data_IF_259757629652
#
_entry.id   IF_259757629652
#
_cell.length_a   1.000
_cell.length_b   1.000
_cell.length_c   1.000
_cell.angle_alpha   90.00
_cell.angle_beta   90.00
_cell.angle_gamma   90.00
#
_symmetry.space_group_name_H-M   'P 1'
#
loop_
_entity.id
_entity.type
_entity.pdbx_description
1 polymer ?
#
# COMPACT_ATOMS: atom_id res chain seq x y z
N UNK A 1 30.69 -10.17 29.95
CA UNK A 1 29.40 -10.91 30.64
C UNK A 1 28.52 -10.22 29.16
N UNK A 2 27.92 -11.45 28.68
CA UNK A 2 26.92 -11.65 27.59
C UNK A 2 25.10 -12.10 28.27
N UNK A 3 24.16 -10.79 27.89
CA UNK A 3 23.01 -10.91 28.01
C UNK A 3 22.65 -11.79 26.84
N UNK A 4 22.38 -12.68 27.38
CA UNK A 4 21.75 -13.65 27.04
C UNK A 4 20.27 -13.66 26.26
N UNK A 5 19.58 -13.24 25.20
CA UNK A 5 18.31 -13.14 24.75
C UNK A 5 17.47 -14.46 24.73
N UNK A 6 16.67 -14.72 25.68
CA UNK A 6 15.62 -15.58 26.05
C UNK A 6 14.88 -16.12 24.65
N UNK A 7 14.80 -16.61 23.95
CA UNK A 7 14.12 -17.44 22.83
C UNK A 7 13.26 -18.15 23.54
N UNK A 8 12.18 -18.24 24.61
CA UNK A 8 11.39 -19.36 25.07
C UNK A 8 9.83 -19.43 24.24
N UNK A 9 9.36 -20.84 23.25
CA UNK A 9 8.33 -20.95 22.31
C UNK A 9 6.95 -20.18 22.97
N UNK A 10 6.06 -19.57 22.78
CA UNK A 10 4.87 -19.62 22.89
C UNK A 10 4.27 -20.61 22.53
N UNK A 11 3.61 -21.35 23.73
CA UNK A 11 2.63 -22.19 24.06
C UNK A 11 1.49 -21.60 24.52
N UNK A 12 0.67 -21.28 23.88
CA UNK A 12 -0.58 -21.14 23.98
C UNK A 12 -1.26 -20.03 23.32
N UNK A 13 -2.97 -20.93 23.56
CA UNK A 13 -4.34 -20.19 22.37
C UNK A 13 -4.33 -19.25 22.95
N UNK A 14 -5.27 -17.71 21.76
CA UNK A 14 -5.42 -16.67 22.56
C UNK A 14 -6.22 -16.46 23.74
N UNK A 15 -6.83 -17.51 24.17
CA UNK A 15 -7.85 -17.09 25.38
C UNK A 15 -6.93 -17.24 26.84
N UNK A 16 -5.93 -16.98 26.89
CA UNK A 16 -4.85 -17.13 27.85
C UNK A 16 -4.36 -15.32 28.13
N UNK A 17 -4.50 -14.77 27.42
CA UNK A 17 -4.25 -13.05 27.32
C UNK A 17 -4.69 -11.87 27.75
N UNK A 18 -6.07 -12.13 28.06
CA UNK A 18 -6.64 -11.04 28.60
C UNK A 18 -7.06 -11.46 30.09
N UNK A 19 -6.30 -11.19 31.10
CA UNK A 19 -5.89 -10.58 32.38
C UNK A 19 -4.88 -9.50 32.66
N UNK A 20 -4.98 -8.18 32.51
CA UNK A 20 -4.92 -7.61 33.48
C UNK A 20 -4.91 -5.92 32.65
N UNK A 21 -5.70 -5.04 32.87
CA UNK A 21 -5.60 -3.43 32.45
C UNK A 21 -4.78 -2.62 32.79
N UNK A 22 -3.16 -2.97 33.36
CA UNK A 22 -2.40 -2.46 33.34
C UNK A 22 -1.26 -2.58 32.65
N UNK A 23 -1.11 -3.31 31.86
CA UNK A 23 0.10 -3.90 30.67
C UNK A 23 -0.15 -3.21 29.43
N UNK A 24 0.90 -3.10 29.29
CA UNK A 24 1.69 -2.17 28.02
C UNK A 24 1.02 -2.99 26.75
N UNK A 25 0.58 -1.47 25.90
CA UNK A 25 -0.60 -2.05 24.77
C UNK A 25 0.57 -2.42 24.10
N UNK A 26 0.17 -3.45 23.11
CA UNK A 26 0.86 -4.39 21.66
C UNK A 26 -0.18 -4.40 20.58
N UNK A 27 0.13 -5.54 19.60
CA UNK A 27 0.23 -5.70 18.51
C UNK A 27 0.28 -7.45 18.50
N UNK A 28 -1.16 -8.23 18.61
CA UNK A 28 -1.15 -9.68 17.88
C UNK A 28 -1.30 -9.98 16.77
N UNK A 29 -0.95 -10.48 16.45
CA UNK A 29 -0.55 -10.99 14.75
C UNK A 29 -1.70 -13.12 15.11
N UNK A 30 -2.68 -12.70 14.32
CA UNK A 30 -2.96 -14.24 14.39
C UNK A 30 -3.46 -14.49 13.14
N UNK A 31 -3.82 -16.05 13.08
CA UNK A 31 -5.09 -16.54 11.40
C UNK A 31 -6.24 -16.10 11.86
N UNK A 32 -6.59 -15.71 11.57
CA UNK A 32 -8.27 -15.52 11.55
C UNK A 32 -9.50 -16.82 11.19
N UNK A 33 -8.69 -18.01 10.72
CA UNK A 33 -9.31 -19.26 10.89
C UNK A 33 -8.90 -20.20 11.64
N UNK A 34 -7.96 -20.55 12.30
CA UNK A 34 -7.95 -21.13 13.41
C UNK A 34 -7.25 -20.20 14.73
N UNK A 35 -6.81 -19.18 14.32
CA UNK A 35 -6.80 -18.41 15.83
C UNK A 35 -5.30 -18.98 16.07
N UNK A 36 -4.48 -19.14 15.57
CA UNK A 36 -3.31 -19.58 15.74
C UNK A 36 -2.35 -18.23 15.97
N UNK A 37 -1.48 -18.22 17.21
CA UNK A 37 -1.08 -16.61 17.07
C UNK A 37 0.58 -16.84 16.45
N UNK A 38 0.31 -16.18 15.76
CA UNK A 38 1.45 -16.12 15.34
C UNK A 38 3.11 -15.00 16.07
N UNK A 39 2.21 -13.59 15.80
CA UNK A 39 3.76 -13.14 16.61
C UNK A 39 2.64 -12.04 17.76
N UNK A 40 3.40 -11.84 18.78
CA UNK A 40 2.85 -10.75 19.69
C UNK A 40 3.98 -9.59 19.89
N UNK A 41 3.72 -8.55 19.50
CA UNK A 41 4.90 -7.49 19.31
C UNK A 41 4.59 -6.13 20.48
N UNK A 42 5.37 -5.11 20.82
CA UNK A 42 5.31 -4.33 21.11
C UNK A 42 5.24 -3.13 20.00
N UNK A 43 6.00 -2.76 19.25
CA UNK A 43 6.48 -1.96 18.36
C UNK A 43 5.14 -2.62 16.98
N UNK A 44 4.44 -1.74 16.15
CA UNK A 44 3.60 -2.34 15.13
C UNK A 44 4.89 -2.79 13.85
N UNK A 45 4.40 -4.07 13.64
CA UNK A 45 5.32 -4.66 12.57
C UNK A 45 4.35 -4.97 11.20
N UNK A 46 5.34 -4.51 10.31
CA UNK A 46 4.25 -4.34 8.42
C UNK A 46 3.85 -6.19 8.68
N UNK A 47 2.33 -5.99 8.29
CA UNK A 47 2.14 -7.79 8.10
C UNK A 47 2.86 -8.56 7.08
N UNK A 48 2.84 -7.69 6.16
CA UNK A 48 4.05 -8.56 4.98
C UNK A 48 5.50 -8.95 5.80
N UNK A 49 6.34 -8.78 6.47
CA UNK A 49 7.21 -9.22 7.45
C UNK A 49 7.04 -10.28 8.08
N UNK A 50 5.50 -10.30 9.15
CA UNK A 50 5.07 -11.42 9.15
C UNK A 50 4.90 -12.92 8.06
N UNK A 51 3.84 -12.41 6.94
CA UNK A 51 4.09 -13.30 6.20
C UNK A 51 5.26 -13.99 5.68
N UNK A 52 6.08 -13.19 5.57
CA UNK A 52 7.49 -13.44 4.82
C UNK A 52 8.05 -14.21 5.81
N UNK A 53 7.90 -13.93 6.79
CA UNK A 53 8.80 -15.00 8.12
C UNK A 53 8.28 -16.38 8.30
N UNK A 54 6.45 -16.26 7.99
CA UNK A 54 6.19 -17.87 8.11
C UNK A 54 5.90 -18.07 6.45
N UNK A 55 6.83 -17.66 5.55
CA UNK A 55 6.82 -18.18 4.39
C UNK A 55 5.55 -18.25 3.64
N UNK A 56 4.47 -17.38 3.96
CA UNK A 56 2.69 -17.21 4.14
C UNK A 56 2.00 -17.99 4.32
N UNK A 57 2.52 -18.92 5.25
CA UNK A 57 1.90 -20.16 5.09
C UNK A 57 1.03 -20.34 7.11
N UNK A 58 0.20 -20.23 7.38
CA UNK A 58 -0.09 -20.41 8.84
C UNK A 58 0.54 -21.71 9.42
N UNK A 59 0.87 -21.84 10.55
CA UNK A 59 2.13 -23.04 10.70
C UNK A 59 0.36 -23.92 11.70
N UNK A 60 -0.57 -23.44 12.29
CA UNK A 60 -2.19 -24.03 12.73
C UNK A 60 -2.86 -24.48 11.61
N UNK A 61 -2.89 -23.96 10.60
CA UNK A 61 -4.25 -24.57 9.57
C UNK A 61 -3.56 -24.60 8.19
N UNK A 62 -1.94 -24.16 7.86
CA UNK A 62 -1.48 -24.03 6.35
C UNK A 62 -2.26 -23.76 5.01
N UNK A 63 -2.94 -22.99 5.48
CA UNK A 63 -3.83 -21.93 4.84
C UNK A 63 -3.03 -20.79 4.83
N UNK A 64 -2.35 -19.76 3.16
CA UNK A 64 -1.91 -18.50 3.05
C UNK A 64 -2.68 -17.52 4.04
N UNK A 65 -1.23 -17.48 4.38
CA UNK A 65 -1.84 -15.72 5.40
C UNK A 65 -1.74 -14.48 4.54
N UNK A 66 -1.84 -14.34 3.20
CA UNK A 66 -2.19 -13.15 2.48
C UNK A 66 -3.57 -12.81 2.78
N UNK A 67 -4.20 -14.00 2.79
CA UNK A 67 -5.83 -13.33 3.33
C UNK A 67 -6.46 -13.62 4.55
N UNK A 68 -5.73 -14.54 5.50
CA UNK A 68 -5.77 -15.16 6.90
C UNK A 68 -5.43 -14.11 8.10
N UNK A 69 -4.23 -13.77 7.50
CA UNK A 69 -3.58 -12.74 8.89
C UNK A 69 -4.59 -11.27 9.11
N UNK A 70 -4.76 -11.72 10.44
CA UNK A 70 -5.63 -10.62 11.16
C UNK A 70 -4.52 -10.06 12.33
N UNK A 71 -4.37 -8.70 12.35
CA UNK A 71 -3.78 -8.06 13.18
C UNK A 71 -4.81 -7.17 14.22
N UNK A 72 -4.83 -7.69 15.85
CA UNK A 72 -5.38 -7.20 16.84
C UNK A 72 -4.63 -6.29 17.96
N UNK A 73 -5.10 -5.08 18.17
CA UNK A 73 -4.33 -4.78 20.02
C UNK A 73 -4.56 -5.52 20.85
N UNK A 74 -3.41 -6.02 21.68
CA UNK A 74 -3.52 -6.71 22.85
C UNK A 74 -2.76 -6.47 23.73
N UNK A 75 -3.19 -7.11 25.24
CA UNK A 75 -2.10 -6.80 26.58
C UNK A 75 -0.97 -7.15 26.21
N UNK A 76 -0.13 -7.42 26.18
CA UNK A 76 1.35 -7.20 26.62
C UNK A 76 1.71 -7.87 27.73
N UNK A 77 1.79 -9.30 28.54
CA UNK A 77 2.59 -10.00 29.66
C UNK A 77 4.12 -8.96 30.15
N UNK A 78 3.50 -8.52 31.32
CA UNK A 78 4.82 -7.70 31.81
C UNK A 78 5.97 -8.30 31.74
N UNK A 79 7.28 -7.94 31.13
CA UNK A 79 8.72 -7.69 30.63
C UNK A 79 9.14 -8.63 29.54
N UNK A 80 7.94 -8.47 28.75
CA UNK A 80 7.96 -9.59 27.20
C UNK A 80 7.76 -8.18 26.50
N UNK A 81 8.69 -8.12 25.62
CA UNK A 81 8.07 -6.95 23.93
C UNK A 81 8.30 -7.62 22.73
N UNK A 82 8.32 -8.83 22.72
CA UNK A 82 8.10 -9.69 22.07
C UNK A 82 8.21 -11.35 21.84
N UNK A 83 7.35 -12.18 21.20
CA UNK A 83 7.04 -13.48 21.45
C UNK A 83 6.67 -13.74 19.74
N UNK A 84 6.94 -14.81 19.71
CA UNK A 84 7.01 -15.33 18.14
C UNK A 84 6.90 -16.94 18.18
N UNK A 85 6.00 -17.52 17.29
CA UNK A 85 5.76 -18.73 16.94
C UNK A 85 6.93 -19.43 16.58
N UNK A 86 7.43 -20.51 17.48
CA UNK A 86 8.44 -21.49 16.77
C UNK A 86 8.71 -21.68 15.51
N UNK A 87 7.92 -21.65 14.93
CA UNK A 87 8.17 -22.19 13.09
C UNK A 87 8.73 -20.46 12.66
N UNK A 88 8.41 -19.69 13.29
CA UNK A 88 9.02 -18.33 12.42
C UNK A 88 10.45 -18.45 11.94
N UNK A 89 10.53 -17.67 10.83
CA UNK A 89 11.90 -17.76 10.41
C UNK A 89 12.51 -16.92 10.68
N UNK A 90 14.10 -16.62 11.13
CA UNK A 90 14.68 -15.00 11.38
C UNK A 90 13.79 -14.16 12.39
N UNK A 91 13.33 -14.71 13.98
CA UNK A 91 12.64 -13.60 14.36
C UNK A 91 13.11 -12.19 14.83
N UNK A 92 14.44 -12.00 14.61
CA UNK A 92 15.34 -11.02 15.03
C UNK A 92 14.89 -10.02 14.00
N UNK A 93 14.97 -10.19 12.31
CA UNK A 93 14.09 -9.43 11.73
C UNK A 93 13.55 -8.67 11.59
N UNK A 94 12.07 -9.30 12.36
CA UNK A 94 11.03 -9.09 13.04
C UNK A 94 10.98 -7.78 13.68
N UNK A 95 12.20 -7.87 14.35
CA UNK A 95 12.48 -6.29 15.45
C UNK A 95 13.12 -5.78 14.70
N UNK A 96 14.06 -5.83 13.76
CA UNK A 96 14.70 -4.96 13.04
C UNK A 96 13.57 -3.83 12.31
N UNK A 97 14.17 -2.31 12.83
CA UNK A 97 13.38 -1.25 12.39
C UNK A 97 13.76 -1.28 11.02
N UNK A 98 12.24 -1.44 10.30
CA UNK A 98 11.52 -1.20 8.81
C UNK A 98 13.24 0.20 8.45
N UNK A 99 13.95 -0.41 7.51
CA UNK A 99 14.38 1.28 7.05
C UNK A 99 13.32 1.64 6.56
N UNK A 100 12.82 2.55 7.00
CA UNK A 100 11.76 3.72 6.51
C UNK A 100 12.25 3.48 5.16
N UNK A 101 11.02 2.64 4.23
CA UNK A 101 10.96 2.90 3.34
C UNK A 101 9.96 3.77 2.60
N UNK A 102 10.27 4.87 2.95
CA UNK A 102 9.73 5.64 2.06
C UNK A 102 9.38 5.50 0.43
N UNK A 103 8.46 5.90 0.31
CA UNK A 103 8.45 5.62 -1.47
C UNK A 103 8.63 7.03 -2.21
N UNK A 104 10.52 6.37 -2.13
CA UNK A 104 11.23 7.48 -3.09
C UNK A 104 10.68 7.14 -4.63
N UNK A 105 9.62 8.04 -4.83
CA UNK A 105 10.10 7.98 -6.22
C UNK A 105 10.93 8.58 -7.09
N UNK A 106 11.61 7.45 -7.36
CA UNK A 106 12.99 7.59 -8.12
C UNK A 106 12.78 7.73 -9.84
N UNK A 107 13.37 8.74 -10.41
CA UNK A 107 13.44 9.18 -11.47
C UNK A 107 14.69 8.01 -12.37
N UNK A 108 14.11 6.86 -13.15
CA UNK A 108 15.35 6.29 -13.89
C UNK A 108 16.31 7.10 -15.39
N UNK A 109 16.20 8.26 -15.31
CA UNK A 109 15.90 8.85 -16.51
C UNK A 109 16.60 9.90 -15.82
N UNK A 110 18.49 10.33 -16.49
CA UNK A 110 19.04 11.02 -16.18
C UNK A 110 19.42 12.54 -17.05
N UNK A 111 18.02 12.68 -18.10
CA UNK A 111 18.34 13.91 -19.12
C UNK A 111 17.66 14.88 -18.10
N UNK A 112 18.40 16.16 -18.63
CA UNK A 112 18.24 17.37 -18.11
C UNK A 112 16.71 17.97 -18.86
N UNK A 113 15.78 18.16 -17.91
CA UNK A 113 14.64 19.00 -17.88
C UNK A 113 14.30 20.36 -17.44
N UNK A 114 14.57 21.31 -18.62
CA UNK A 114 14.03 22.95 -18.25
C UNK A 114 12.83 22.67 -18.79
N UNK A 115 12.03 22.00 -19.33
CA UNK A 115 10.81 21.26 -20.13
C UNK A 115 9.43 21.38 -19.06
N UNK A 116 8.66 22.33 -19.34
CA UNK A 116 7.33 21.93 -18.86
C UNK A 116 6.66 21.09 -19.55
N UNK A 117 5.56 19.91 -18.76
CA UNK A 117 4.67 18.88 -18.82
C UNK A 117 3.95 19.58 -19.82
N UNK A 118 3.62 18.83 -21.00
CA UNK A 118 2.28 19.88 -21.86
C UNK A 118 0.83 19.12 -21.41
N UNK A 119 0.80 17.99 -20.38
CA UNK A 119 -0.09 17.42 -19.79
C UNK A 119 -0.16 17.24 -18.44
N UNK A 120 -0.06 18.16 -17.36
CA UNK A 120 0.08 18.13 -15.92
C UNK A 120 -1.05 17.16 -14.97
N UNK A 121 -0.51 16.74 -14.36
CA UNK A 121 -1.44 15.68 -13.49
C UNK A 121 -2.20 17.08 -12.59
N UNK A 122 -1.72 17.83 -11.95
CA UNK A 122 -1.69 18.61 -11.17
C UNK A 122 -1.51 17.63 -9.62
N UNK A 123 -0.81 16.79 -9.76
CA UNK A 123 0.12 16.37 -8.22
C UNK A 123 1.03 16.42 -8.55
N UNK A 124 2.07 17.55 -7.78
CA UNK A 124 3.28 18.13 -8.06
C UNK A 124 3.94 17.62 -7.91
N UNK A 125 4.33 16.79 -7.05
CA UNK A 125 5.55 15.27 -7.48
C UNK A 125 5.35 14.25 -8.32
N UNK A 126 4.43 14.33 -8.94
CA UNK A 126 4.41 13.56 -10.36
C UNK A 126 4.89 14.66 -11.26
N UNK A 127 4.38 15.71 -11.38
CA UNK A 127 4.36 16.41 -12.46
C UNK A 127 6.23 17.11 -12.97
N UNK A 128 6.58 16.91 -11.37
CA UNK A 128 7.84 16.88 -11.18
C UNK A 128 8.92 15.61 -11.74
N UNK A 129 8.26 14.79 -11.81
CA UNK A 129 8.78 13.33 -11.99
C UNK A 129 8.61 12.92 -13.61
N UNK A 130 7.35 13.11 -14.02
CA UNK A 130 6.55 12.26 -14.73
C UNK A 130 5.83 13.46 -16.08
N UNK A 131 7.13 14.29 -16.80
CA UNK A 131 6.84 15.14 -18.16
C UNK A 131 6.42 14.70 -18.88
N UNK A 132 4.93 14.54 -19.00
CA UNK A 132 4.23 14.20 -20.55
C UNK A 132 4.49 15.05 -21.67
N UNK A 133 4.61 14.46 -22.89
CA UNK A 133 4.90 15.61 -24.21
C UNK A 133 4.05 15.36 -25.03
N UNK A 134 3.90 16.20 -25.78
CA UNK A 134 2.96 15.71 -26.95
C UNK A 134 4.32 14.96 -28.25
N UNK A 135 3.66 13.79 -28.72
CA UNK A 135 4.00 12.63 -29.45
C UNK A 135 5.46 11.63 -28.77
N UNK A 136 5.60 11.73 -27.80
CA UNK A 136 5.19 10.70 -26.54
C UNK A 136 4.65 9.67 -26.58
N UNK A 137 5.21 8.13 -26.44
CA UNK A 137 4.53 6.97 -26.13
C UNK A 137 5.29 6.74 -24.23
N UNK A 138 3.99 6.81 -23.22
CA UNK A 138 4.40 6.41 -21.82
C UNK A 138 3.75 5.23 -21.29
N UNK A 139 4.07 4.59 -21.05
CA UNK A 139 3.97 3.63 -19.80
C UNK A 139 3.54 3.88 -18.32
N UNK A 140 2.57 3.37 -18.31
CA UNK A 140 2.15 3.42 -16.91
C UNK A 140 2.27 1.67 -16.39
N UNK A 141 2.87 1.37 -15.12
CA UNK A 141 2.99 -0.01 -14.82
C UNK A 141 2.64 -0.18 -13.32
N UNK A 142 1.74 -0.62 -12.80
CA UNK A 142 1.63 -0.70 -11.18
C UNK A 142 -0.10 -0.89 -10.44
N UNK A 143 -0.33 -0.47 -10.10
CA UNK A 143 -1.58 -0.75 -9.06
C UNK A 143 -2.32 0.82 -9.17
N UNK A 144 -1.67 1.90 -9.41
CA UNK A 144 -2.33 3.37 -9.36
C UNK A 144 -2.66 3.57 -11.00
N UNK A 145 -1.99 2.71 -11.98
CA UNK A 145 -2.02 3.13 -13.30
C UNK A 145 -3.40 3.64 -14.20
N UNK A 146 -4.21 2.88 -13.89
CA UNK A 146 -5.72 3.00 -13.65
C UNK A 146 -5.99 3.93 -13.30
N UNK A 147 -5.75 4.56 -12.13
CA UNK A 147 -6.56 5.86 -11.45
C UNK A 147 -5.73 6.98 -12.30
N UNK A 148 -4.60 6.70 -12.60
CA UNK A 148 -3.79 8.11 -13.25
C UNK A 148 -4.28 8.18 -14.61
N UNK A 149 -4.99 6.94 -15.09
CA UNK A 149 -5.68 7.30 -16.70
C UNK A 149 -6.51 7.61 -16.69
N UNK A 150 -7.19 7.94 -15.86
CA UNK A 150 -8.57 8.29 -15.60
C UNK A 150 -8.50 9.90 -15.47
N UNK A 151 -7.60 10.23 -14.30
CA UNK A 151 -7.04 11.32 -13.93
C UNK A 151 -6.62 12.08 -15.46
N UNK A 152 -5.74 11.21 -16.13
CA UNK A 152 -4.89 12.66 -17.31
C UNK A 152 -6.28 12.31 -18.05
N UNK A 153 -7.28 11.65 -18.82
CA UNK A 153 -8.08 11.45 -19.14
C UNK A 153 -9.09 12.89 -19.33
N UNK A 154 -9.18 12.96 -18.08
CA UNK A 154 -10.44 14.39 -17.38
C UNK A 154 -9.18 15.98 -17.70
N UNK A 155 -7.78 15.60 -17.36
CA UNK A 155 -6.79 16.69 -17.24
C UNK A 155 -7.02 17.06 -18.97
N UNK A 156 -6.86 15.96 -20.18
CA UNK A 156 -6.95 16.09 -21.12
C UNK A 156 -7.51 17.13 -21.80
N UNK A 157 -9.25 16.59 -21.11
CA UNK A 157 -10.45 17.60 -21.83
C UNK A 157 -10.65 18.81 -20.88
N UNK A 158 -9.97 19.20 -19.49
CA UNK A 158 -9.71 21.01 -18.93
C UNK A 158 -9.33 21.61 -19.98
N UNK A 159 -9.80 23.20 -19.67
CA UNK A 159 -9.67 23.92 -21.09
C UNK A 159 -7.73 24.66 -20.05
N UNK A 160 -6.89 24.94 -21.02
CA UNK A 160 -5.28 25.77 -20.76
C UNK A 160 -6.06 26.88 -19.66
N UNK A 161 -4.77 27.72 -19.08
CA UNK A 161 -3.87 26.53 -17.98
C UNK A 161 -4.62 26.11 -16.89
N UNK A 162 -4.02 24.79 -16.83
CA UNK A 162 -2.72 24.03 -17.61
C UNK A 162 -3.50 22.62 -18.42
N UNK A 163 -4.85 22.69 -18.67
CA UNK A 163 -5.69 21.39 -19.31
C UNK A 163 -5.05 22.21 -21.01
N UNK A 164 -5.74 21.03 -21.79
CA UNK A 164 -5.82 20.57 -23.30
C UNK A 164 -7.12 21.51 -23.73
N UNK A 165 -8.11 21.44 -23.86
CA UNK A 165 -9.23 21.26 -24.53
C UNK A 165 -9.51 20.20 -25.51
N UNK A 166 -9.32 19.12 -24.75
CA UNK A 166 -9.29 18.16 -26.14
C UNK A 166 -9.83 16.65 -26.07
N UNK A 167 -10.41 16.20 -27.02
CA UNK A 167 -11.31 14.91 -27.01
C UNK A 167 -10.26 13.68 -26.78
N UNK A 168 -10.61 12.72 -25.65
CA UNK A 168 -9.84 11.38 -25.27
C UNK A 168 -10.41 10.30 -25.80
N UNK A 169 -9.09 9.49 -26.34
CA UNK A 169 -9.61 7.96 -26.88
C UNK A 169 -9.14 7.12 -25.89
N UNK A 170 -9.79 6.68 -25.15
CA UNK A 170 -9.74 5.74 -24.48
C UNK A 170 -9.99 4.15 -24.61
N UNK A 171 -8.96 3.47 -24.84
CA UNK A 171 -8.76 1.90 -25.05
C UNK A 171 -8.90 0.86 -24.03
N UNK A 172 -10.14 0.55 -24.00
CA UNK A 172 -10.39 -0.23 -22.51
C UNK A 172 -10.29 -1.88 -22.80
N UNK A 173 -8.74 -2.23 -22.69
CA UNK A 173 -8.38 -3.94 -22.94
C UNK A 173 -9.03 -4.34 -21.65
N UNK A 174 -9.21 -3.84 -20.34
CA UNK A 174 -9.24 -4.27 -19.42
C UNK A 174 -10.49 -4.32 -18.39
N UNK A 175 -11.86 -4.13 -19.24
CA UNK A 175 -12.71 -3.94 -18.72
C UNK A 175 -12.64 -3.10 -17.59
N UNK A 176 -11.88 -1.76 -17.22
CA UNK A 176 -11.52 -1.12 -16.18
C UNK A 176 -11.81 0.42 -16.17
N UNK A 177 -12.33 0.48 -17.27
CA UNK A 177 -12.66 2.24 -17.45
C UNK A 177 -13.96 2.33 -16.50
N UNK A 178 -13.74 3.33 -15.29
CA UNK A 178 -14.64 4.01 -14.29
C UNK A 178 -15.76 5.47 -15.38
N UNK A 179 -16.63 5.28 -15.50
CA UNK A 179 -17.12 6.35 -15.84
C UNK A 179 -17.53 7.41 -14.38
N UNK A 180 -17.60 7.06 -13.48
CA UNK A 180 -17.70 7.57 -11.93
C UNK A 180 -16.58 8.22 -11.67
N UNK A 181 -15.39 7.71 -11.59
CA UNK A 181 -14.17 7.87 -11.02
C UNK A 181 -13.95 9.21 -12.16
N UNK A 182 -14.26 9.28 -13.78
CA UNK A 182 -14.23 10.14 -14.28
C UNK A 182 -14.67 11.34 -13.95
N UNK A 183 -16.44 11.67 -13.73
CA UNK A 183 -17.21 12.38 -12.94
C UNK A 183 -16.61 12.84 -11.92
N UNK A 184 -16.04 12.32 -10.79
CA UNK A 184 -15.45 12.84 -9.23
C UNK A 184 -14.15 14.02 -10.20
N UNK A 185 -13.44 13.05 -10.86
CA UNK A 185 -11.94 14.06 -11.29
C UNK A 185 -12.74 15.15 -12.05
N UNK A 186 -13.91 15.48 -12.44
CA UNK A 186 -14.21 16.37 -13.47
C UNK A 186 -14.86 17.71 -12.28
N UNK A 187 -15.72 16.74 -11.64
CA UNK A 187 -16.25 18.03 -10.26
C UNK A 187 -15.07 18.45 -9.44
N UNK A 188 -13.93 17.38 -8.97
CA UNK A 188 -13.24 18.44 -8.29
C UNK A 188 -12.30 19.32 -9.25
N UNK A 189 -12.16 19.31 -10.40
CA UNK A 189 -11.87 20.31 -11.40
C UNK A 189 -12.78 21.43 -11.80
N UNK A 190 -14.16 21.34 -10.94
CA UNK A 190 -14.81 22.45 -11.85
C UNK A 190 -15.54 22.30 -12.66
N UNK A 191 -15.64 21.27 -13.62
CA UNK A 191 -16.27 21.03 -15.07
C UNK A 191 -17.43 20.83 -14.43
N UNK A 192 -18.01 20.77 -15.66
CA UNK A 192 -19.64 19.61 -16.03
C UNK A 192 -18.98 18.08 -16.17
N UNK A 193 -19.61 17.25 -15.42
CA UNK A 193 -19.54 15.95 -15.40
C UNK A 193 -19.74 15.14 -16.91
N UNK A 194 -21.33 15.59 -17.05
CA UNK A 194 -22.03 15.07 -18.48
C UNK A 194 -21.32 15.03 -19.71
N UNK A 195 -20.74 16.72 -19.61
CA UNK A 195 -20.02 17.13 -20.96
C UNK A 195 -18.43 16.94 -20.90
N UNK A 196 -18.01 16.71 -19.53
CA UNK A 196 -16.58 15.72 -19.76
C UNK A 196 -16.53 14.38 -20.64
N UNK A 197 -17.72 13.38 -19.88
CA UNK A 197 -18.15 12.70 -20.45
C UNK A 197 -18.02 12.50 -22.12
N UNK A 198 -18.89 13.01 -22.38
CA UNK A 198 -19.16 12.89 -23.69
C UNK A 198 -17.37 13.54 -24.93
N UNK A 199 -16.53 14.09 -24.07
CA UNK A 199 -15.49 14.07 -24.60
C UNK A 199 -14.15 13.04 -24.47
N UNK A 200 -15.03 12.23 -24.02
CA UNK A 200 -13.96 10.83 -23.66
C UNK A 200 -14.73 9.80 -24.14
N UNK A 201 -14.26 8.77 -25.39
CA UNK A 201 -14.69 7.85 -26.04
C UNK A 201 -14.22 6.60 -25.97
N UNK A 202 -14.79 5.81 -25.41
CA UNK A 202 -14.07 4.34 -25.17
C UNK A 202 -14.18 3.93 -26.80
#
# INVERSE_FOLDING_TARGET
>A
MGTRHSTEPLQSKIWQLDQDQSSPQGFLYSCNLCDETLVLSKPFINPRKIQLAFSNICPGCGFELDKTLKVLKSTLPPGRQFLTNPVCKDPEQLIEPDESFEAKLSRGSTLLRDVRSDLPSGIELLDQILVLRFGQLVTLQGQASNALSHLLSVRAVYPPPPGLDSDVVFVDGGNVFDAYTVSRHAFSLGLDEERTKLRIHL
#
